data_IF_702714526447
#
_entry.id   IF_702714526447
#
_cell.length_a   1.000
_cell.length_b   1.000
_cell.length_c   1.000
_cell.angle_alpha   90.00
_cell.angle_beta   90.00
_cell.angle_gamma   90.00
#
_symmetry.space_group_name_H-M   'P 1'
#
loop_
_entity.id
_entity.type
_entity.pdbx_description
1 polymer ?
#
# COMPACT_ATOMS: atom_id res chain seq x y z
N UNK A 1 -10.38 -19.76 26.85
CA UNK A 1 -8.85 -19.23 27.64
C UNK A 1 -8.64 -17.59 27.47
N UNK A 2 -8.21 -17.39 28.38
CA UNK A 2 -7.61 -16.50 28.27
C UNK A 2 -6.46 -15.53 27.92
N UNK A 3 -6.35 -14.38 27.41
CA UNK A 3 -5.59 -13.49 27.75
C UNK A 3 -3.80 -13.01 27.46
N UNK A 4 -3.24 -12.59 26.52
CA UNK A 4 -2.18 -11.77 26.74
C UNK A 4 -1.17 -11.75 25.60
N UNK A 5 -0.85 -10.56 24.39
CA UNK A 5 -0.40 -9.27 25.15
C UNK A 5 1.03 -9.00 24.93
N UNK A 6 1.19 -7.82 23.72
CA UNK A 6 2.26 -6.92 23.58
C UNK A 6 3.69 -7.71 23.20
N UNK A 7 4.51 -7.47 22.47
CA UNK A 7 5.08 -7.36 21.42
C UNK A 7 5.25 -7.16 20.22
N UNK A 8 5.65 -5.77 19.16
CA UNK A 8 6.80 -4.56 19.23
C UNK A 8 6.56 -3.37 18.97
N UNK A 9 6.81 -2.25 19.78
CA UNK A 9 7.13 -1.03 19.05
C UNK A 9 8.24 -0.72 18.25
N UNK A 10 8.52 -1.46 16.99
CA UNK A 10 9.34 -0.73 16.03
C UNK A 10 8.91 -1.42 14.51
N UNK A 11 9.76 -0.71 13.71
CA UNK A 11 8.99 -0.58 12.29
C UNK A 11 7.89 0.17 11.82
N UNK A 12 7.24 1.21 11.99
CA UNK A 12 6.53 2.14 10.91
C UNK A 12 6.77 2.04 9.84
N UNK A 13 8.34 1.32 9.25
CA UNK A 13 8.57 1.56 7.92
C UNK A 13 8.15 -0.24 7.15
N UNK A 14 7.25 -0.78 8.13
CA UNK A 14 7.17 -2.21 7.21
C UNK A 14 5.37 -2.11 6.84
N UNK A 15 5.79 -2.29 5.54
CA UNK A 15 4.11 -1.87 5.40
C UNK A 15 3.33 -3.24 5.35
N UNK A 16 2.35 -2.37 5.92
CA UNK A 16 1.29 -3.80 6.82
C UNK A 16 0.00 -3.82 5.59
N UNK A 17 -0.17 -5.46 5.19
CA UNK A 17 -1.26 -5.84 4.65
C UNK A 17 -2.61 -5.86 5.29
N UNK A 18 -2.45 -5.87 6.70
CA UNK A 18 -3.41 -5.65 7.26
C UNK A 18 -4.76 -3.64 7.07
N UNK A 19 -3.29 -3.36 7.22
CA UNK A 19 -3.66 -1.62 6.93
C UNK A 19 -4.24 -1.17 5.43
N UNK A 20 -3.31 -1.91 4.25
CA UNK A 20 -3.60 -1.84 3.60
C UNK A 20 -5.32 -2.37 3.18
N UNK A 21 -5.64 -3.47 4.20
CA UNK A 21 -7.09 -4.29 3.21
C UNK A 21 -8.09 -2.62 4.79
N UNK A 22 -7.97 -2.38 5.70
CA UNK A 22 -8.47 -1.62 6.46
C UNK A 22 -8.56 -0.29 5.33
N UNK A 23 -7.85 -0.37 4.51
CA UNK A 23 -8.18 1.16 3.83
C UNK A 23 -8.42 1.05 2.27
N UNK A 24 -8.67 0.02 2.39
CA UNK A 24 -9.88 -1.17 1.32
C UNK A 24 -8.72 -1.37 -0.10
N UNK A 25 -7.61 -1.50 0.16
CA UNK A 25 -6.78 -1.30 -1.14
C UNK A 25 -6.86 -3.08 -1.97
N UNK A 26 -7.15 -3.03 -2.68
CA UNK A 26 -6.36 -4.51 -3.70
C UNK A 26 -5.41 -5.12 -3.81
N UNK A 27 -5.16 -6.03 -3.37
CA UNK A 27 -3.86 -6.53 -3.02
C UNK A 27 -3.94 -8.11 -4.02
N UNK A 28 -2.57 -8.09 -5.05
CA UNK A 28 -2.66 -9.33 -5.28
C UNK A 28 -1.03 -9.90 -4.66
N UNK A 29 -1.41 -10.81 -4.73
CA UNK A 29 -0.22 -12.26 -3.78
C UNK A 29 0.03 -12.67 -5.69
N UNK A 30 1.14 -12.55 -5.94
CA UNK A 30 1.80 -13.48 -7.21
C UNK A 30 1.65 -14.18 -7.59
N UNK A 31 0.41 -15.12 -7.97
CA UNK A 31 0.67 -16.51 -8.51
C UNK A 31 1.95 -17.14 -9.33
N UNK A 32 3.49 -16.73 -8.70
CA UNK A 32 4.67 -17.39 -9.85
C UNK A 32 5.33 -17.66 -9.16
N UNK A 33 5.71 -18.85 -9.46
CA UNK A 33 7.19 -19.78 -8.86
C UNK A 33 8.64 -18.39 -8.69
N UNK A 34 8.51 -17.66 -9.19
CA UNK A 34 9.66 -16.58 -9.17
C UNK A 34 9.02 -15.45 -8.15
N UNK A 35 7.86 -14.98 -7.73
CA UNK A 35 6.76 -14.15 -7.65
C UNK A 35 6.85 -14.62 -5.52
N UNK A 36 7.89 -14.34 -5.16
CA UNK A 36 7.31 -14.06 -3.25
C UNK A 36 7.39 -12.95 -2.75
N UNK A 37 7.36 -11.70 -3.42
CA UNK A 37 6.90 -10.58 -2.98
C UNK A 37 5.49 -10.48 -3.22
N UNK A 38 4.79 -9.90 -2.34
CA UNK A 38 3.14 -9.36 -2.30
C UNK A 38 3.45 -7.57 -3.51
N UNK A 39 2.92 -8.09 -4.23
CA UNK A 39 2.24 -6.88 -5.07
C UNK A 39 1.56 -6.02 -4.52
N UNK A 40 1.16 -4.55 -4.50
CA UNK A 40 0.28 -3.91 -4.42
C UNK A 40 -0.09 -3.58 -5.94
N UNK A 41 -1.41 -4.02 -6.40
CA UNK A 41 -1.94 -3.88 -7.51
C UNK A 41 -3.46 -2.83 -7.45
N UNK A 42 -3.26 -1.76 -7.97
CA UNK A 42 -4.48 -0.29 -7.42
C UNK A 42 -5.00 0.33 -8.30
N UNK A 43 -4.86 0.58 -9.51
CA UNK A 43 -5.14 2.10 -9.88
C UNK A 43 -6.66 1.41 -10.98
N UNK A 44 -6.64 0.28 -11.21
CA UNK A 44 -7.31 -0.25 -12.47
C UNK A 44 -8.49 -0.67 -11.56
N UNK A 45 -8.17 -1.64 -10.61
CA UNK A 45 -9.02 -2.84 -9.97
C UNK A 45 -9.75 -2.58 -8.58
N UNK A 46 -9.16 -1.31 -8.04
CA UNK A 46 -9.76 -1.06 -6.65
C UNK A 46 -10.28 0.75 -6.76
N UNK A 47 -10.91 0.91 -5.86
CA UNK A 47 -11.16 2.18 -5.70
C UNK A 47 -10.53 3.29 -5.62
N UNK A 48 -10.40 4.70 -6.84
CA UNK A 48 -9.72 5.20 -7.09
C UNK A 48 -9.90 6.42 -5.97
N UNK A 49 -10.72 6.47 -4.93
CA UNK A 49 -10.61 7.27 -3.73
C UNK A 49 -9.57 6.29 -2.93
N UNK A 50 -9.34 5.48 -2.68
CA UNK A 50 -8.26 4.64 -1.94
C UNK A 50 -7.02 5.31 -2.27
N UNK A 51 -6.74 5.17 -3.53
CA UNK A 51 -5.65 5.76 -4.07
C UNK A 51 -5.22 7.56 -4.55
N UNK A 52 -6.29 8.15 -4.20
CA UNK A 52 -6.43 9.32 -3.78
C UNK A 52 -5.72 9.63 -2.53
N UNK A 53 -6.62 8.69 -1.35
CA UNK A 53 -6.07 9.03 0.05
C UNK A 53 -4.95 9.30 -0.03
N UNK A 54 -4.56 7.69 -0.41
CA UNK A 54 -3.04 7.33 -0.60
C UNK A 54 -1.52 8.49 -1.29
N UNK A 55 -1.78 8.81 -1.81
CA UNK A 55 -1.40 10.31 -2.43
C UNK A 55 -1.84 11.24 -1.38
N UNK A 56 -2.29 11.74 -1.12
CA UNK A 56 -2.99 12.92 -0.30
C UNK A 56 -1.73 12.35 0.79
N UNK A 57 -1.92 11.25 1.70
CA UNK A 57 -0.93 11.44 2.90
C UNK A 57 0.69 11.04 2.58
N UNK A 58 0.73 10.66 1.27
CA UNK A 58 2.33 10.19 1.08
C UNK A 58 3.21 11.65 0.67
N UNK A 59 2.20 12.88 0.40
CA UNK A 59 2.48 14.05 0.34
C UNK A 59 2.16 14.75 1.34
N UNK A 60 1.85 14.21 2.46
CA UNK A 60 2.05 14.54 3.80
C UNK A 60 3.07 14.47 4.76
N UNK A 61 3.98 13.39 4.06
CA UNK A 61 4.71 12.81 4.36
C UNK A 61 5.02 11.76 5.27
N UNK A 62 3.52 10.91 4.96
CA UNK A 62 3.48 9.49 5.44
C UNK A 62 4.43 8.58 4.72
N UNK A 63 5.35 7.92 5.61
CA UNK A 63 6.53 7.19 5.40
C UNK A 63 5.75 5.37 4.90
N UNK A 64 4.92 5.28 5.95
CA UNK A 64 3.83 3.96 5.02
C UNK A 64 3.23 4.06 3.49
N UNK A 65 2.94 5.62 2.90
CA UNK A 65 1.89 5.36 1.76
C UNK A 65 3.33 5.63 1.14
N UNK A 66 4.31 6.40 0.85
CA UNK A 66 5.28 6.54 0.56
C UNK A 66 5.74 5.23 0.29
N UNK A 67 5.85 4.09 1.11
CA UNK A 67 6.25 2.65 0.71
C UNK A 67 5.36 1.85 0.01
N UNK A 68 4.44 1.90 0.39
CA UNK A 68 3.06 1.73 -0.42
C UNK A 68 2.93 1.94 -2.16
N UNK A 69 3.72 3.15 -2.11
CA UNK A 69 3.38 3.57 -3.85
C UNK A 69 4.76 3.14 -3.82
N UNK A 70 6.21 3.00 -3.67
CA UNK A 70 7.21 2.03 -3.69
C UNK A 70 7.15 0.60 -4.49
N UNK A 71 6.04 0.26 -3.44
CA UNK A 71 5.70 -1.02 -4.03
C UNK A 71 5.06 -1.51 -5.20
N UNK A 72 4.00 -0.30 -5.76
CA UNK A 72 3.19 -0.69 -6.74
C UNK A 72 4.12 -0.48 -8.43
N UNK A 73 3.91 -1.31 -9.67
CA UNK A 73 4.29 -0.52 -11.18
C UNK A 73 4.91 0.46 -11.03
N UNK A 74 5.74 0.67 -12.18
CA UNK A 74 5.85 2.29 -12.42
C UNK A 74 4.93 2.62 -12.95
N UNK A 75 4.20 1.58 -14.01
CA UNK A 75 3.15 2.28 -14.78
C UNK A 75 2.32 2.38 -13.98
N UNK A 76 1.63 1.95 -12.57
CA UNK A 76 0.93 1.96 -11.83
C UNK A 76 0.87 3.66 -11.09
N UNK A 77 2.44 3.61 -10.43
CA UNK A 77 3.02 4.88 -9.59
C UNK A 77 2.45 6.00 -10.87
N UNK A 78 3.07 5.86 -12.57
CA UNK A 78 2.23 6.94 -13.70
C UNK A 78 0.75 7.33 -13.72
N UNK A 79 0.33 6.43 -13.42
CA UNK A 79 -1.09 6.20 -13.18
C UNK A 79 -2.00 7.12 -12.15
N UNK A 80 -1.49 6.61 -11.09
CA UNK A 80 -1.76 7.94 -9.85
C UNK A 80 -1.20 9.26 -10.10
N UNK A 81 -0.18 9.34 -10.19
CA UNK A 81 0.37 10.18 -10.30
C UNK A 81 -0.06 11.59 -11.74
N UNK A 82 -0.90 11.27 -12.75
CA UNK A 82 -1.57 11.93 -13.78
C UNK A 82 -3.26 12.01 -13.22
N UNK A 83 -3.34 11.01 -12.61
CA UNK A 83 -5.03 11.36 -11.76
C UNK A 83 -5.19 12.07 -10.64
N UNK A 84 -4.15 11.92 -9.92
CA UNK A 84 -3.79 12.66 -8.55
C UNK A 84 -2.94 13.87 -8.30
N UNK A 85 -2.22 14.13 -9.64
CA UNK A 85 -0.99 14.63 -9.31
C UNK A 85 0.30 14.25 -8.51
N UNK A 86 1.49 14.92 -8.92
CA UNK A 86 2.83 14.24 -8.87
C UNK A 86 2.93 13.99 -7.42
N UNK A 87 3.58 12.32 -7.11
CA UNK A 87 4.03 11.73 -5.76
C UNK A 87 4.94 12.05 -5.05
#
# INVERSE_FOLDING_TARGET
MPSLALTSPDTQSQFSLVQAHQEGWTILEGCGPESMDTQIRGVTCSDQHAWWRVSQKARCGSEYHREALARLSDSERQQISLRFGPL
#
